data_IF_083364635170
#
_entry.id   IF_083364635170
#
_cell.length_a   1.000
_cell.length_b   1.000
_cell.length_c   1.000
_cell.angle_alpha   90.00
_cell.angle_beta   90.00
_cell.angle_gamma   90.00
#
_symmetry.space_group_name_H-M   'P 1'
#
loop_
_entity.id
_entity.type
_entity.pdbx_description
1 polymer ?
#
# COMPACT_ATOMS: atom_id res chain seq x y z
N UNK A 1 8.12 20.33 42.49
CA UNK A 1 7.32 19.29 41.75
C UNK A 1 7.32 17.51 42.57
N UNK A 2 6.40 17.26 42.98
CA UNK A 2 6.23 16.13 44.28
C UNK A 2 7.33 14.73 43.47
N UNK A 3 7.41 13.54 44.17
CA UNK A 3 7.69 12.56 43.67
C UNK A 3 7.23 11.78 42.79
N UNK A 4 5.41 11.79 43.36
CA UNK A 4 4.15 11.35 42.58
C UNK A 4 3.81 12.09 41.11
N UNK A 5 4.37 13.08 41.24
CA UNK A 5 4.70 14.03 39.59
C UNK A 5 5.38 13.58 38.67
N UNK A 6 6.53 13.24 39.73
CA UNK A 6 7.80 12.89 38.43
C UNK A 6 7.69 11.20 38.21
N UNK A 7 7.13 10.24 39.14
CA UNK A 7 6.85 9.15 38.58
C UNK A 7 5.93 8.85 37.62
N UNK A 8 4.72 9.92 37.71
CA UNK A 8 3.78 9.71 37.04
C UNK A 8 4.46 10.45 35.49
N UNK A 9 5.01 11.14 35.04
CA UNK A 9 5.45 11.77 34.25
C UNK A 9 6.56 11.29 33.65
N UNK A 10 7.63 10.14 33.81
CA UNK A 10 8.24 9.43 34.09
C UNK A 10 7.11 8.21 33.11
N UNK A 11 6.17 7.43 33.53
CA UNK A 11 5.24 6.34 32.90
C UNK A 11 4.91 7.46 32.27
N UNK A 12 4.19 7.78 31.60
CA UNK A 12 3.51 9.18 30.15
C UNK A 12 4.56 8.75 29.22
N UNK A 13 6.06 9.11 29.70
CA UNK A 13 6.79 9.32 28.58
C UNK A 13 7.23 8.06 27.91
N UNK A 14 7.06 6.79 28.67
CA UNK A 14 7.60 5.71 28.14
C UNK A 14 6.46 4.99 27.49
N UNK A 15 5.12 4.84 28.42
CA UNK A 15 3.78 4.81 27.51
C UNK A 15 3.67 5.15 26.06
N UNK A 16 3.77 6.91 26.08
CA UNK A 16 4.07 7.36 24.87
C UNK A 16 4.61 7.08 23.70
N UNK A 17 6.48 6.75 24.13
CA UNK A 17 7.43 6.54 22.99
C UNK A 17 7.13 5.00 22.55
N UNK A 18 6.82 3.87 23.66
CA UNK A 18 5.95 2.86 23.35
C UNK A 18 4.85 2.65 21.59
N UNK A 19 4.33 3.55 22.26
CA UNK A 19 2.95 3.03 21.21
C UNK A 19 3.75 4.20 19.96
N UNK A 20 4.14 5.42 20.16
CA UNK A 20 4.81 5.87 18.78
C UNK A 20 5.85 4.68 18.49
N UNK A 21 6.70 4.06 19.01
CA UNK A 21 7.29 3.10 18.30
C UNK A 21 6.99 2.25 17.46
N UNK A 22 5.49 1.94 18.04
CA UNK A 22 4.48 0.19 17.30
C UNK A 22 4.19 0.97 15.85
N UNK A 23 3.60 2.32 16.15
CA UNK A 23 3.40 3.15 15.08
C UNK A 23 4.21 3.44 13.71
N UNK A 24 4.97 3.66 14.70
CA UNK A 24 6.69 3.68 13.34
C UNK A 24 7.15 2.33 12.72
N UNK A 25 6.76 1.28 13.52
CA UNK A 25 7.27 0.00 13.21
C UNK A 25 5.64 -0.47 11.67
N UNK A 26 4.98 -0.04 12.53
CA UNK A 26 3.68 -0.39 11.55
C UNK A 26 3.55 0.46 10.40
N UNK A 27 3.83 1.40 10.80
CA UNK A 27 4.00 2.27 9.10
C UNK A 27 5.20 1.63 8.32
N UNK A 28 6.07 2.17 9.13
CA UNK A 28 7.56 1.28 8.03
C UNK A 28 7.49 -0.16 7.73
N UNK A 29 6.67 -1.17 7.82
CA UNK A 29 6.34 -2.25 7.32
C UNK A 29 5.42 -2.16 5.98
N UNK A 30 4.08 -1.40 6.52
CA UNK A 30 3.54 -0.90 5.36
C UNK A 30 4.60 -0.22 4.67
N UNK A 31 5.33 0.77 4.13
CA UNK A 31 5.89 0.96 3.55
C UNK A 31 6.91 0.25 2.68
N UNK A 32 7.44 -1.12 3.33
CA UNK A 32 8.34 -1.87 3.04
C UNK A 32 7.30 -2.79 1.75
N UNK A 33 6.38 -3.09 2.02
CA UNK A 33 5.51 -3.62 1.17
C UNK A 33 4.73 -3.04 0.22
N UNK A 34 4.69 -1.72 -0.10
CA UNK A 34 4.47 -1.21 -1.18
C UNK A 34 5.60 -0.92 -2.27
N UNK A 35 6.67 -0.48 -1.41
CA UNK A 35 8.24 -0.77 -2.40
C UNK A 35 7.99 -1.78 -2.62
N UNK A 36 7.97 -2.91 -2.15
CA UNK A 36 8.09 -3.67 -2.87
C UNK A 36 7.62 -4.26 -4.01
N UNK A 37 5.93 -4.02 -3.77
CA UNK A 37 5.09 -3.95 -4.73
C UNK A 37 5.15 -2.98 -5.94
N UNK A 38 5.85 -1.89 -5.82
CA UNK A 38 6.38 -0.93 -7.33
C UNK A 38 8.00 -1.73 -7.58
N UNK A 39 8.70 -2.40 -7.23
CA UNK A 39 9.93 -2.59 -7.38
C UNK A 39 9.66 -4.02 -7.78
N UNK A 40 9.01 -4.81 -7.50
CA UNK A 40 9.16 -6.31 -7.92
C UNK A 40 7.49 -6.33 -8.16
N UNK A 41 7.47 -6.12 -9.69
CA UNK A 41 5.84 -6.09 -10.38
C UNK A 41 5.67 -7.55 -10.65
N UNK A 42 4.74 -8.26 -10.40
CA UNK A 42 4.56 -9.50 -10.88
C UNK A 42 4.34 -9.67 -12.19
N UNK A 43 5.19 -10.74 -13.48
CA UNK A 43 5.22 -11.18 -14.93
C UNK A 43 3.94 -10.90 -15.04
N UNK A 44 3.63 -9.75 -16.21
CA UNK A 44 2.70 -9.89 -17.22
C UNK A 44 2.72 -11.40 -17.61
N UNK A 45 1.08 -11.95 -16.89
CA UNK A 45 0.93 -13.38 -17.17
C UNK A 45 -0.51 -13.40 -17.48
N UNK A 46 -1.36 -14.05 -19.03
CA UNK A 46 -2.45 -13.95 -18.73
C UNK A 46 -3.10 -15.16 -17.87
N UNK A 47 -2.53 -15.51 -16.95
CA UNK A 47 -3.44 -16.47 -16.01
C UNK A 47 -4.07 -15.84 -15.05
N UNK A 48 -4.27 -14.63 -14.62
CA UNK A 48 -5.00 -13.86 -14.12
C UNK A 48 -6.32 -13.67 -14.97
N UNK A 49 -6.57 -13.46 -15.57
CA UNK A 49 -7.63 -13.15 -16.55
C UNK A 49 -7.85 -14.62 -17.59
N UNK A 50 -9.27 -15.13 -17.15
CA UNK A 50 -9.84 -16.58 -17.91
C UNK A 50 -9.93 -16.07 -19.79
N UNK A 51 -9.80 -16.37 -20.70
CA UNK A 51 -9.76 -16.52 -22.07
C UNK A 51 -10.79 -16.39 -22.15
N UNK A 52 -12.12 -16.99 -22.00
CA UNK A 52 -13.42 -17.21 -22.32
C UNK A 52 -14.23 -16.10 -21.53
N UNK A 53 -13.91 -15.59 -20.20
CA UNK A 53 -14.14 -14.18 -19.85
C UNK A 53 -13.83 -12.62 -20.23
N UNK A 54 -12.27 -13.17 -20.86
CA UNK A 54 -11.81 -11.85 -21.69
C UNK A 54 -12.99 -11.79 -23.05
N UNK A 55 -12.99 -12.85 -23.58
CA UNK A 55 -13.63 -13.35 -25.04
C UNK A 55 -14.82 -12.31 -24.80
N UNK A 56 -15.43 -12.77 -23.75
CA UNK A 56 -16.83 -12.24 -23.60
C UNK A 56 -16.97 -10.93 -23.20
N UNK A 57 -16.47 -10.19 -22.77
CA UNK A 57 -15.96 -8.65 -22.21
C UNK A 57 -15.58 -7.69 -23.26
N UNK A 58 -14.82 -8.77 -24.34
CA UNK A 58 -14.39 -7.78 -25.25
C UNK A 58 -15.85 -7.94 -26.93
N UNK A 59 -16.39 -9.02 -27.09
CA UNK A 59 -17.18 -9.25 -27.74
C UNK A 59 -18.24 -8.09 -26.91
N UNK A 60 -18.72 -7.69 -25.90
CA UNK A 60 -19.59 -6.29 -25.40
C UNK A 60 -19.09 -5.56 -25.50
N UNK A 61 -17.68 -5.47 -25.25
CA UNK A 61 -17.14 -3.95 -25.17
C UNK A 61 -17.38 -3.27 -27.07
N UNK A 62 -16.82 -4.09 -27.68
CA UNK A 62 -16.99 -4.29 -29.18
C UNK A 62 -18.46 -3.80 -30.03
N UNK A 63 -19.31 -5.04 -29.23
CA UNK A 63 -20.44 -5.15 -30.24
C UNK A 63 -21.75 -4.97 -29.11
N UNK A 64 -21.75 -4.41 -27.91
CA UNK A 64 -22.97 -4.44 -26.95
C UNK A 64 -23.53 -5.92 -26.37
N UNK A 65 -24.36 -5.40 -25.56
CA UNK A 65 -25.24 -6.32 -25.25
C UNK A 65 -26.43 -7.73 -26.19
N UNK A 66 -26.18 -6.71 -27.52
CA UNK A 66 -27.32 -7.60 -28.77
C UNK A 66 -26.23 -7.67 -29.49
N UNK A 67 -25.69 -6.87 -29.64
CA UNK A 67 -24.61 -7.79 -31.02
C UNK A 67 -23.72 -8.88 -31.48
N UNK A 68 -24.08 -9.59 -32.81
CA UNK A 68 -23.86 -10.38 -33.52
C UNK A 68 -22.54 -10.66 -34.39
N UNK A 69 -21.24 -10.48 -33.49
CA UNK A 69 -19.84 -11.21 -34.19
C UNK A 69 -19.20 -11.47 -33.71
N UNK A 70 -18.37 -11.55 -34.16
CA UNK A 70 -16.83 -12.92 -33.57
C UNK A 70 -15.57 -11.75 -33.43
N UNK A 71 -14.78 -12.31 -32.23
CA UNK A 71 -13.90 -11.89 -31.98
C UNK A 71 -12.48 -13.36 -32.41
N UNK A 72 -11.54 -12.56 -32.78
CA UNK A 72 -10.01 -13.35 -33.45
C UNK A 72 -9.31 -13.70 -31.74
N UNK A 73 -8.72 -15.07 -31.66
CA UNK A 73 -7.81 -15.21 -30.97
C UNK A 73 -6.73 -14.26 -30.50
N UNK A 74 -6.42 -13.93 -31.43
CA UNK A 74 -5.31 -12.51 -31.30
C UNK A 74 -5.90 -11.21 -30.33
N UNK A 75 -6.77 -10.96 -30.83
CA UNK A 75 -7.81 -9.87 -30.72
C UNK A 75 -7.94 -10.32 -29.32
N UNK A 76 -8.33 -11.38 -28.41
CA UNK A 76 -8.48 -11.92 -27.35
C UNK A 76 -7.14 -11.84 -26.81
N UNK A 77 -5.76 -12.39 -27.09
CA UNK A 77 -4.75 -12.25 -26.53
C UNK A 77 -4.59 -10.73 -26.04
N UNK A 78 -4.28 -10.08 -27.29
CA UNK A 78 -4.66 -8.63 -27.20
C UNK A 78 -4.67 -7.80 -26.24
N UNK A 79 -6.42 -7.83 -25.91
CA UNK A 79 -7.24 -7.44 -25.34
C UNK A 79 -6.77 -7.73 -23.49
N UNK A 80 -6.38 -9.09 -23.16
CA UNK A 80 -5.96 -9.25 -21.83
C UNK A 80 -4.51 -9.11 -21.45
N UNK A 81 -3.60 -8.81 -22.02
CA UNK A 81 -2.40 -7.93 -22.34
C UNK A 81 -2.50 -6.85 -21.98
N UNK A 82 -3.52 -5.48 -22.73
CA UNK A 82 -3.81 -4.42 -22.24
C UNK A 82 -4.72 -4.11 -20.88
N UNK A 83 -4.97 -5.32 -20.61
CA UNK A 83 -6.09 -4.87 -19.68
C UNK A 83 -4.74 -5.18 -18.27
N UNK A 84 -4.47 -6.28 -18.23
CA UNK A 84 -3.57 -6.41 -17.66
C UNK A 84 -2.32 -5.17 -17.40
N UNK A 85 -2.01 -4.19 -18.42
CA UNK A 85 -0.92 -3.46 -18.63
C UNK A 85 -1.86 -2.23 -17.57
N UNK A 86 -2.96 -2.28 -18.20
CA UNK A 86 -4.24 -1.38 -17.10
C UNK A 86 -3.93 -1.46 -15.89
N UNK A 87 -4.82 -2.43 -15.36
CA UNK A 87 -4.06 -2.96 -13.95
C UNK A 87 -2.90 -3.23 -13.29
N UNK A 88 -2.02 -3.30 -13.61
CA UNK A 88 -0.84 -2.72 -13.56
C UNK A 88 -0.48 -0.89 -12.80
N UNK A 89 -0.88 -0.48 -14.21
CA UNK A 89 -0.64 0.72 -14.02
C UNK A 89 -1.90 1.86 -12.79
N UNK A 90 -3.07 1.11 -12.01
CA UNK A 90 -3.89 1.65 -11.60
C UNK A 90 -3.08 0.90 -10.41
N UNK A 91 -2.54 -0.43 -9.93
CA UNK A 91 -1.89 -0.85 -8.58
C UNK A 91 -0.84 -0.28 -8.40
N UNK A 92 0.15 0.46 -9.06
CA UNK A 92 0.91 0.88 -8.92
C UNK A 92 0.62 2.26 -8.85
N UNK A 93 -0.14 3.03 -9.55
CA UNK A 93 -0.65 4.02 -7.93
C UNK A 93 -0.91 4.45 -7.78
N UNK A 94 -1.55 3.38 -7.09
CA UNK A 94 -2.43 3.00 -5.86
C UNK A 94 -1.34 2.80 -4.48
N UNK A 95 -0.29 1.73 -5.00
CA UNK A 95 1.28 1.17 -4.49
C UNK A 95 1.95 2.60 -3.75
N UNK A 96 2.02 3.70 -4.84
CA UNK A 96 2.80 5.26 -4.58
C UNK A 96 2.13 6.03 -3.86
N UNK A 97 0.51 6.04 -3.94
CA UNK A 97 -0.33 6.69 -3.09
C UNK A 97 -0.24 6.23 -2.04
N UNK A 98 -0.18 4.89 -1.06
CA UNK A 98 0.11 4.72 0.17
C UNK A 98 1.49 4.48 0.77
N UNK A 99 2.28 4.88 -0.74
CA UNK A 99 4.25 4.20 -0.44
C UNK A 99 3.69 6.27 0.36
N UNK A 100 3.45 6.73 -0.37
CA UNK A 100 3.50 8.52 -0.09
C UNK A 100 2.81 9.20 1.27
N UNK A 101 1.68 8.45 1.70
CA UNK A 101 1.18 8.75 3.06
C UNK A 101 1.41 7.75 3.88
N UNK A 102 2.11 6.89 3.91
CA UNK A 102 3.11 6.33 4.93
C UNK A 102 4.47 6.87 5.49
N UNK A 103 5.41 7.18 3.80
CA UNK A 103 6.27 7.87 4.40
C UNK A 103 6.23 9.39 5.29
N UNK A 104 5.13 9.89 4.65
CA UNK A 104 4.57 11.52 5.43
C UNK A 104 4.60 10.92 6.89
N UNK A 105 3.94 9.97 7.44
CA UNK A 105 3.37 9.41 8.69
C UNK A 105 4.90 9.36 9.32
N UNK A 106 5.54 8.40 9.00
CA UNK A 106 6.99 8.26 9.50
C UNK A 106 7.64 9.77 9.95
N UNK A 107 7.74 10.19 8.69
CA UNK A 107 8.59 11.49 8.89
C UNK A 107 7.98 12.48 9.53
N UNK A 108 6.84 12.25 10.45
CA UNK A 108 6.55 13.28 11.52
C UNK A 108 6.57 12.36 12.42
N UNK A 109 6.31 11.04 12.83
CA UNK A 109 6.16 9.90 14.10
C UNK A 109 7.57 10.44 14.52
N UNK A 110 8.56 9.90 13.86
CA UNK A 110 10.03 9.95 14.19
C UNK A 110 10.18 10.43 15.02
N UNK A 111 10.42 12.33 14.63
CA UNK A 111 10.72 12.97 15.53
C UNK A 111 10.21 13.11 17.07
N UNK A 112 8.48 12.81 16.81
CA UNK A 112 8.09 13.15 18.01
C UNK A 112 8.28 12.26 18.68
N UNK A 113 8.51 10.51 18.36
CA UNK A 113 8.89 9.29 19.30
C UNK A 113 10.53 9.87 19.99
N UNK A 114 11.47 10.03 18.82
CA UNK A 114 12.65 10.75 19.11
C UNK A 114 12.63 11.24 20.73
N UNK A 115 11.90 12.88 20.58
CA UNK A 115 11.90 13.58 21.64
C UNK A 115 11.30 12.86 23.02
N UNK A 116 10.20 11.97 22.57
CA UNK A 116 9.50 11.13 24.28
C UNK A 116 10.51 10.44 24.57
N UNK A 117 11.21 9.85 23.86
CA UNK A 117 12.10 8.75 24.18
C UNK A 117 13.14 9.55 24.92
N UNK A 118 13.73 10.70 24.07
CA UNK A 118 14.90 11.12 25.16
C UNK A 118 14.30 11.50 26.45
N UNK A 119 13.27 12.73 26.72
CA UNK A 119 12.83 13.06 27.72
C UNK A 119 12.24 11.36 28.31
N UNK A 120 12.20 10.49 28.25
CA UNK A 120 11.78 9.30 29.41
C UNK A 120 13.06 9.23 30.02
N UNK A 121 14.35 9.19 28.67
CA UNK A 121 15.64 9.01 29.19
C UNK A 121 16.17 9.42 30.36
N UNK A 122 16.22 11.18 30.05
CA UNK A 122 16.52 11.95 31.18
C UNK A 122 15.40 12.05 32.16
N UNK A 123 14.47 11.02 32.56
CA UNK A 123 13.41 11.15 34.10
C UNK A 123 13.97 9.99 34.51
N UNK A 124 15.35 9.10 34.31
CA UNK A 124 15.99 8.10 34.98
C UNK A 124 16.59 8.71 36.40
#
# INVERSE_FOLDING_TARGET
MTEKQKAGMKVYYYVASFVLLMFVLFYASNLVSQLSGILVQPPLSPIRINYEDAKAQLLWEKYGPAGGGSVTPEEVKEFVIQRELQYRKVALRHNYSIAGRNAIYLLIMIPVYWHHWKVALSLE
#
